data_IF_506461575569
#
_entry.id   IF_506461575569
#
_cell.length_a   1.000
_cell.length_b   1.000
_cell.length_c   1.000
_cell.angle_alpha   90.00
_cell.angle_beta   90.00
_cell.angle_gamma   90.00
#
_symmetry.space_group_name_H-M   'P 1'
#
loop_
_entity.id
_entity.type
_entity.pdbx_description
1 polymer ?
#
# COMPACT_ATOMS: atom_id res chain seq x y z
N UNK A 1 19.71 16.60 7.01
CA UNK A 1 20.74 15.73 5.90
C UNK A 1 21.53 14.44 6.28
N UNK A 2 21.69 13.90 6.93
CA UNK A 2 22.27 12.41 6.98
C UNK A 2 21.54 11.16 6.49
N UNK A 3 19.92 10.85 6.54
CA UNK A 3 19.13 9.97 5.99
C UNK A 3 19.35 9.78 4.51
N UNK A 4 19.16 10.93 3.91
CA UNK A 4 19.07 10.56 1.84
C UNK A 4 20.60 10.60 1.85
N UNK A 5 21.70 11.00 1.91
CA UNK A 5 23.06 10.51 1.37
C UNK A 5 22.96 9.09 1.68
N UNK A 6 22.85 8.52 2.52
CA UNK A 6 23.45 7.04 3.27
C UNK A 6 22.25 6.10 2.51
N UNK A 7 21.22 6.98 2.40
CA UNK A 7 20.09 5.95 1.67
C UNK A 7 20.56 5.87 0.02
N UNK A 8 21.00 6.78 -0.73
CA UNK A 8 22.05 7.26 -2.23
C UNK A 8 22.63 6.45 -2.35
N UNK A 9 24.37 6.12 -1.20
CA UNK A 9 24.99 5.18 -1.32
C UNK A 9 24.86 3.99 -1.24
N UNK A 10 24.10 3.78 -0.01
CA UNK A 10 23.53 1.97 -0.30
C UNK A 10 22.99 1.30 -1.84
N UNK A 11 22.05 2.68 -1.96
CA UNK A 11 20.80 1.91 -3.57
C UNK A 11 22.24 2.24 -4.83
N UNK A 12 22.90 2.67 -4.75
CA UNK A 12 24.12 3.24 -6.16
C UNK A 12 24.93 1.53 -5.64
N UNK A 13 25.42 1.38 -4.23
CA UNK A 13 25.88 0.23 -4.33
C UNK A 13 25.66 -1.00 -4.34
N UNK A 14 24.70 -0.92 -4.26
CA UNK A 14 23.95 -1.94 -4.71
C UNK A 14 23.79 -2.73 -5.61
N UNK A 15 23.29 -1.50 -6.90
CA UNK A 15 23.34 -1.15 -8.27
C UNK A 15 24.70 -1.60 -9.04
N UNK A 16 25.57 -1.10 -8.74
CA UNK A 16 27.04 -1.71 -8.83
C UNK A 16 27.14 -3.22 -8.63
N UNK A 17 27.32 -3.81 -7.18
CA UNK A 17 26.89 -5.11 -7.17
C UNK A 17 26.28 -5.57 -7.80
N UNK A 18 24.74 -5.65 -8.93
CA UNK A 18 24.08 -6.11 -9.39
C UNK A 18 24.35 -6.09 -10.59
N UNK A 19 25.43 -5.05 -11.33
CA UNK A 19 25.77 -5.04 -12.54
C UNK A 19 26.87 -5.87 -12.51
N UNK A 20 27.57 -6.45 -11.65
CA UNK A 20 28.69 -6.72 -11.86
C UNK A 20 28.57 -8.16 -11.75
N UNK A 21 27.57 -8.94 -10.82
CA UNK A 21 26.43 -10.21 -10.44
C UNK A 21 26.09 -10.49 -12.10
N UNK A 22 25.44 -9.59 -12.85
CA UNK A 22 24.94 -9.86 -14.10
C UNK A 22 25.82 -9.95 -14.88
N UNK A 23 26.99 -9.07 -15.33
CA UNK A 23 28.12 -9.54 -16.18
C UNK A 23 28.62 -10.71 -15.90
N UNK A 24 28.57 -11.77 -14.64
CA UNK A 24 29.09 -13.16 -14.64
C UNK A 24 28.17 -14.08 -15.26
N UNK A 25 26.91 -13.61 -15.54
CA UNK A 25 25.89 -14.63 -15.68
C UNK A 25 26.02 -15.50 -16.99
N UNK A 26 25.80 -16.60 -17.80
CA UNK A 26 24.82 -16.82 -18.90
C UNK A 26 23.80 -16.42 -19.18
N UNK A 27 23.12 -16.72 -20.64
CA UNK A 27 21.95 -15.80 -21.17
C UNK A 27 20.86 -17.04 -20.09
N UNK A 28 20.78 -17.82 -19.74
CA UNK A 28 20.00 -18.22 -18.89
C UNK A 28 19.82 -17.71 -17.33
N UNK A 29 20.82 -17.48 -16.88
CA UNK A 29 21.13 -16.93 -15.57
C UNK A 29 20.85 -15.87 -15.70
N UNK A 30 21.24 -14.64 -16.82
CA UNK A 30 20.83 -13.10 -17.12
C UNK A 30 19.38 -13.54 -16.71
N UNK A 31 18.61 -14.28 -17.98
CA UNK A 31 17.19 -13.87 -18.08
C UNK A 31 16.17 -13.92 -16.63
N UNK A 32 16.73 -14.96 -15.91
CA UNK A 32 15.96 -15.28 -14.92
C UNK A 32 16.35 -14.28 -13.95
N UNK A 33 17.43 -14.16 -13.58
CA UNK A 33 17.84 -13.23 -12.17
C UNK A 33 17.03 -11.98 -12.72
N UNK A 34 17.05 -11.46 -14.14
CA UNK A 34 16.39 -10.31 -14.33
C UNK A 34 14.75 -10.02 -14.01
N UNK A 35 14.23 -11.07 -14.18
CA UNK A 35 13.27 -11.63 -14.45
C UNK A 35 12.57 -11.75 -12.78
N UNK A 36 13.15 -12.33 -12.13
CA UNK A 36 13.13 -12.65 -10.55
C UNK A 36 13.49 -11.13 -9.75
N UNK A 37 14.35 -10.37 -9.93
CA UNK A 37 14.21 -9.16 -9.62
C UNK A 37 13.26 -7.83 -10.49
N UNK A 38 13.01 -8.13 -11.33
CA UNK A 38 11.89 -7.05 -11.75
C UNK A 38 10.54 -7.66 -11.10
N UNK A 39 10.44 -8.68 -10.80
CA UNK A 39 8.85 -9.25 -10.31
C UNK A 39 8.92 -9.08 -8.60
N UNK A 40 10.04 -9.01 -8.24
CA UNK A 40 10.32 -8.39 -6.79
C UNK A 40 10.04 -6.93 -6.31
N UNK A 41 10.74 -6.28 -7.73
CA UNK A 41 10.45 -4.55 -7.64
C UNK A 41 9.16 -4.65 -8.11
N UNK A 42 8.38 -5.05 -8.59
CA UNK A 42 7.13 -4.60 -8.91
C UNK A 42 5.70 -5.18 -7.38
N UNK A 43 6.28 -6.07 -6.75
CA UNK A 43 5.71 -6.18 -5.53
C UNK A 43 5.90 -5.34 -4.27
N UNK A 44 7.22 -4.81 -4.20
CA UNK A 44 7.85 -3.60 -3.48
C UNK A 44 7.07 -2.36 -4.05
N UNK A 45 6.33 -1.99 -5.01
CA UNK A 45 5.97 -0.93 -5.58
C UNK A 45 4.54 -0.91 -5.56
N UNK A 46 4.23 -2.26 -5.08
CA UNK A 46 2.33 -2.24 -5.19
C UNK A 46 2.47 -2.66 -3.46
N UNK A 47 3.66 -2.94 -3.02
CA UNK A 47 3.01 -2.95 -1.18
C UNK A 47 3.01 -1.60 -0.78
N UNK A 48 4.21 -0.68 -1.29
CA UNK A 48 4.52 0.73 -0.68
C UNK A 48 3.23 1.44 -1.33
N UNK A 49 2.98 1.26 -2.70
CA UNK A 49 1.34 2.22 -3.03
C UNK A 49 0.33 1.39 -1.88
N UNK A 50 0.06 0.73 -1.72
CA UNK A 50 -1.38 -0.24 -1.16
C UNK A 50 -1.60 0.43 0.31
N UNK A 51 -2.64 0.32 1.01
CA UNK A 51 -3.11 0.20 2.15
C UNK A 51 -2.26 -0.14 3.11
N UNK A 52 -1.43 -0.36 4.57
CA UNK A 52 -0.92 -1.06 5.30
C UNK A 52 -2.22 -1.68 6.01
N UNK A 53 -2.19 -2.76 5.88
CA UNK A 53 -3.50 -3.72 6.33
C UNK A 53 -3.51 -5.33 5.74
N UNK A 54 -4.04 -6.32 6.25
CA UNK A 54 -4.34 -7.75 6.18
C UNK A 54 -4.38 -7.78 4.92
N UNK A 55 -5.46 -7.03 4.13
CA UNK A 55 -6.19 -7.62 3.12
C UNK A 55 -5.37 -7.24 1.40
N UNK A 56 -4.37 -6.27 2.04
CA UNK A 56 -3.12 -5.57 1.04
C UNK A 56 -2.33 -6.92 0.88
N UNK A 57 -1.94 -7.07 2.09
CA UNK A 57 -1.04 -8.67 2.26
C UNK A 57 -1.38 -9.66 1.15
N UNK A 58 -2.73 -10.08 1.79
CA UNK A 58 -3.29 -11.19 0.78
C UNK A 58 -2.63 -11.19 -0.36
N UNK A 59 -3.37 -9.95 -1.04
CA UNK A 59 -2.85 -9.55 -2.66
C UNK A 59 -2.00 -10.45 -2.93
N UNK A 60 -0.65 -9.85 -2.31
CA UNK A 60 0.88 -9.67 -2.69
C UNK A 60 1.48 -11.38 -2.56
N UNK A 61 0.65 -11.81 -0.77
CA UNK A 61 1.44 -12.60 -0.29
C UNK A 61 1.13 -13.91 -0.29
N UNK A 62 1.19 -14.78 -0.43
CA UNK A 62 0.78 -16.76 -0.46
C UNK A 62 0.46 -17.57 -1.14
N UNK A 63 0.24 -18.69 -1.30
CA UNK A 63 0.00 -19.50 -2.10
C UNK A 63 -0.77 -19.71 -3.34
N UNK A 64 -1.82 -18.64 -2.77
CA UNK A 64 -2.82 -18.31 -3.90
C UNK A 64 -3.33 -16.57 -4.16
N UNK A 65 -2.40 -16.09 -3.78
CA UNK A 65 -2.40 -14.80 -3.59
C UNK A 65 -2.56 -14.37 -5.15
N UNK A 66 -3.90 -12.64 -5.43
CA UNK A 66 -4.02 -12.65 -7.00
C UNK A 66 -3.54 -11.66 -7.68
N UNK A 67 -2.58 -10.98 -6.67
CA UNK A 67 -1.17 -10.71 -7.32
C UNK A 67 0.12 -11.11 -6.49
N UNK A 68 0.32 -12.64 -7.04
CA UNK A 68 1.53 -13.37 -6.85
C UNK A 68 2.07 -13.43 -7.70
N UNK A 69 1.79 -13.86 -8.97
CA UNK A 69 2.49 -13.99 -10.90
C UNK A 69 2.85 -12.59 -10.94
N UNK A 70 4.21 -12.53 -11.98
CA UNK A 70 4.75 -11.45 -12.59
C UNK A 70 4.04 -11.34 -13.60
N UNK A 71 3.49 -11.78 -13.86
CA UNK A 71 2.06 -11.06 -14.80
C UNK A 71 1.00 -10.43 -14.22
N UNK A 72 0.00 -11.18 -13.21
CA UNK A 72 -0.91 -10.14 -12.36
C UNK A 72 0.09 -8.67 -12.02
N UNK A 73 1.06 -9.02 -11.44
CA UNK A 73 2.15 -7.36 -11.30
C UNK A 73 2.50 -6.53 -12.35
N UNK A 74 2.97 -6.96 -12.87
CA UNK A 74 2.48 -6.30 -14.14
C UNK A 74 1.34 -5.26 -14.92
N UNK A 75 0.25 -6.64 -14.83
CA UNK A 75 -0.84 -5.68 -15.33
C UNK A 75 -1.52 -4.91 -14.20
N UNK A 76 -1.40 -5.18 -12.69
CA UNK A 76 -1.51 -4.26 -11.61
C UNK A 76 -0.83 -3.18 -11.62
N UNK A 77 0.07 -3.06 -11.79
CA UNK A 77 1.24 -1.97 -11.91
C UNK A 77 0.56 -0.74 -12.73
N UNK A 78 0.43 -1.54 -13.93
CA UNK A 78 -0.08 -0.42 -15.02
C UNK A 78 -1.70 -0.11 -15.22
N UNK A 79 -2.06 -0.67 -14.53
CA UNK A 79 -3.31 0.00 -14.64
C UNK A 79 -3.88 0.51 -13.33
N UNK A 80 -2.96 0.56 -12.66
CA UNK A 80 -3.05 1.48 -11.50
C UNK A 80 -2.22 2.76 -11.96
N UNK A 81 -1.46 2.71 -12.74
CA UNK A 81 -0.90 4.23 -13.14
C UNK A 81 0.69 3.79 -12.92
N UNK A 82 1.11 2.99 -11.93
CA UNK A 82 3.01 2.91 -11.41
C UNK A 82 3.82 2.79 -12.08
N UNK A 83 3.60 2.14 -13.56
CA UNK A 83 4.36 1.95 -14.73
C UNK A 83 4.29 2.53 -15.63
N UNK A 84 4.80 3.26 -16.62
CA UNK A 84 4.64 3.62 -17.88
C UNK A 84 4.27 2.49 -18.58
N UNK A 85 3.73 2.63 -20.13
CA UNK A 85 3.61 2.07 -21.38
C UNK A 85 5.12 1.71 -21.56
N UNK A 86 5.88 2.27 -21.62
CA UNK A 86 7.14 1.50 -22.42
C UNK A 86 7.68 0.34 -20.76
N UNK A 87 7.69 0.82 -19.91
CA UNK A 87 7.83 -0.34 -18.72
C UNK A 87 7.00 -1.44 -19.04
N UNK A 88 5.72 -1.32 -19.44
CA UNK A 88 4.80 -2.39 -19.12
C UNK A 88 5.24 -3.08 -20.80
N UNK A 89 5.42 -2.73 -21.76
CA UNK A 89 5.97 -3.34 -22.77
C UNK A 89 7.06 -4.16 -22.48
N UNK A 90 8.38 -3.62 -22.23
CA UNK A 90 9.54 -4.38 -21.45
C UNK A 90 9.41 -5.79 -20.53
N UNK A 91 8.36 -5.22 -19.94
CA UNK A 91 8.25 -6.05 -18.93
C UNK A 91 7.68 -7.43 -19.00
N UNK A 92 6.44 -7.35 -20.34
CA UNK A 92 5.97 -8.18 -20.96
C UNK A 92 6.66 -9.14 -21.99
N UNK A 93 7.73 -8.87 -22.83
CA UNK A 93 9.04 -8.84 -22.97
C UNK A 93 9.54 -9.89 -22.48
N UNK A 94 10.27 -8.99 -21.47
CA UNK A 94 10.99 -10.24 -20.11
C UNK A 94 10.57 -11.39 -19.78
N UNK A 95 9.13 -10.78 -19.84
CA UNK A 95 8.35 -12.24 -19.07
C UNK A 95 7.67 -13.39 -20.21
N UNK A 96 7.90 -12.85 -21.35
CA UNK A 96 7.59 -14.01 -22.65
C UNK A 96 8.76 -14.34 -22.67
N UNK A 97 10.42 -14.03 -22.77
CA UNK A 97 11.47 -14.79 -22.95
C UNK A 97 11.45 -15.74 -21.41
N UNK A 98 11.44 -14.96 -20.42
CA UNK A 98 11.61 -16.12 -19.22
C UNK A 98 10.93 -17.37 -19.41
N UNK A 99 9.72 -17.00 -19.97
CA UNK A 99 8.67 -18.89 -19.90
C UNK A 99 10.02 -19.03 -20.46
N UNK A 100 10.13 -19.11 -21.82
CA UNK A 100 10.89 -20.28 -22.84
C UNK A 100 11.91 -20.23 -22.14
N UNK A 101 13.32 -19.52 -21.53
CA UNK A 101 14.15 -20.00 -20.86
C UNK A 101 13.64 -20.98 -19.45
N UNK A 102 12.86 -20.84 -19.16
CA UNK A 102 12.04 -21.66 -17.58
C UNK A 102 11.15 -22.63 -17.79
N UNK A 103 10.59 -23.22 -19.03
CA UNK A 103 9.54 -24.35 -19.62
C UNK A 103 10.37 -25.23 -20.62
N UNK A 104 11.54 -25.40 -20.66
CA UNK A 104 12.29 -26.11 -21.13
C UNK A 104 13.57 -26.82 -20.78
N UNK A 105 13.85 -28.17 -21.01
CA UNK A 105 15.41 -28.64 -20.43
C UNK A 105 16.49 -28.25 -21.70
N UNK A 106 15.96 -28.00 -22.61
CA UNK A 106 16.68 -27.74 -24.01
C UNK A 106 17.48 -26.95 -23.96
N UNK A 107 18.49 -26.68 -24.79
CA UNK A 107 19.56 -25.70 -24.91
C UNK A 107 18.33 -24.81 -25.39
N UNK A 108 18.38 -23.03 -24.82
CA UNK A 108 17.91 -21.84 -24.95
C UNK A 108 18.41 -20.96 -25.27
N UNK A 109 18.60 -19.81 -26.84
CA UNK A 109 19.48 -18.94 -26.59
C UNK A 109 18.91 -17.58 -27.33
N UNK A 110 19.98 -16.89 -27.28
CA UNK A 110 19.62 -15.61 -27.90
C UNK A 110 19.34 -15.26 -29.23
N UNK A 111 20.24 -16.59 -30.03
CA UNK A 111 20.19 -16.64 -31.26
C UNK A 111 18.87 -17.18 -31.66
N UNK A 112 18.20 -17.83 -31.15
CA UNK A 112 16.59 -18.51 -31.63
C UNK A 112 15.74 -17.86 -31.98
N UNK A 113 15.29 -17.98 -33.09
CA UNK A 113 14.55 -16.51 -33.91
C UNK A 113 13.44 -16.11 -33.10
N UNK A 114 12.66 -16.60 -32.38
CA UNK A 114 11.72 -16.71 -32.01
C UNK A 114 12.23 -15.00 -30.55
N UNK A 115 12.98 -15.87 -29.76
CA UNK A 115 13.56 -14.96 -28.64
C UNK A 115 14.43 -14.14 -29.52
N UNK A 116 15.29 -13.79 -29.95
CA UNK A 116 15.74 -12.65 -30.60
C UNK A 116 14.68 -11.65 -31.08
N UNK A 117 13.55 -11.93 -31.75
CA UNK A 117 12.40 -10.83 -32.39
C UNK A 117 11.84 -10.51 -30.94
N UNK A 118 11.92 -11.02 -29.99
CA UNK A 118 11.51 -10.60 -28.61
C UNK A 118 12.54 -9.42 -28.01
N UNK A 119 13.78 -9.88 -28.41
CA UNK A 119 14.84 -8.89 -27.69
C UNK A 119 14.94 -7.42 -28.64
N UNK A 120 14.59 -7.76 -29.80
CA UNK A 120 15.16 -6.58 -30.39
C UNK A 120 13.59 -5.64 -30.68
N UNK A 121 12.08 -5.48 -29.91
CA UNK A 121 11.23 -4.64 -29.64
C UNK A 121 11.51 -4.59 -27.65
N UNK A 122 12.62 -4.71 -27.14
CA UNK A 122 12.85 -4.02 -25.86
C UNK A 122 13.38 -2.43 -26.29
N UNK A 123 12.79 -1.68 -25.53
CA UNK A 123 12.98 -0.55 -25.82
C UNK A 123 14.96 -0.28 -25.58
N UNK A 124 15.54 0.92 -26.31
CA UNK A 124 16.25 1.07 -25.49
C UNK A 124 16.94 1.79 -24.30
N UNK A 125 18.01 1.62 -23.44
CA UNK A 125 18.24 1.82 -22.53
C UNK A 125 18.07 3.47 -22.13
N UNK A 126 17.68 4.09 -21.72
CA UNK A 126 17.97 5.75 -21.30
C UNK A 126 18.77 6.10 -20.50
N UNK A 127 20.17 4.98 -20.11
CA UNK A 127 21.20 5.64 -19.51
C UNK A 127 22.43 5.26 -20.28
N UNK A 128 22.50 4.50 -21.27
CA UNK A 128 23.36 4.23 -22.46
C UNK A 128 23.07 4.81 -24.09
N UNK A 129 24.49 5.71 -24.24
CA UNK A 129 24.22 5.96 -25.31
C UNK A 129 24.68 5.15 -26.84
N UNK A 130 25.76 4.18 -26.33
CA UNK A 130 26.40 2.85 -26.87
C UNK A 130 24.69 2.05 -27.60
N UNK A 131 25.40 1.64 -28.85
CA UNK A 131 24.75 0.95 -29.84
C UNK A 131 24.56 -0.38 -28.66
N UNK A 132 23.59 -1.09 -28.83
CA UNK A 132 24.23 -2.37 -28.29
C UNK A 132 24.53 -3.32 -29.67
N UNK A 133 25.79 -3.56 -29.88
CA UNK A 133 26.43 -4.13 -31.30
C UNK A 133 25.31 -5.69 -31.01
N UNK A 134 24.99 -6.30 -30.25
CA UNK A 134 24.76 -7.56 -29.46
C UNK A 134 22.95 -8.29 -29.00
N UNK A 135 22.42 -9.03 -28.93
CA UNK A 135 21.66 -9.17 -28.35
C UNK A 135 21.61 -9.54 -26.24
N UNK A 136 23.02 -10.07 -25.82
CA UNK A 136 23.09 -9.65 -25.06
C UNK A 136 23.25 -8.45 -24.20
N UNK A 137 24.21 -7.73 -24.89
CA UNK A 137 24.18 -5.93 -24.51
C UNK A 137 22.81 -5.38 -24.93
N UNK A 138 21.29 -5.60 -25.73
CA UNK A 138 20.71 -5.14 -25.69
C UNK A 138 19.82 -4.88 -24.31
N UNK A 139 19.53 -6.76 -24.05
CA UNK A 139 18.94 -7.26 -23.08
C UNK A 139 19.32 -6.63 -21.50
N UNK A 140 20.61 -6.63 -21.49
CA UNK A 140 21.39 -5.88 -20.08
C UNK A 140 21.70 -4.74 -20.11
N UNK A 141 21.63 -3.94 -20.72
CA UNK A 141 21.45 -2.13 -20.71
C UNK A 141 19.95 -1.49 -20.42
N UNK A 142 18.89 -2.23 -21.24
CA UNK A 142 17.58 -1.93 -21.37
C UNK A 142 17.40 -2.73 -20.28
N UNK A 143 17.49 -4.07 -19.40
CA UNK A 143 16.63 -4.11 -18.53
C UNK A 143 16.96 -3.86 -16.82
N UNK A 144 18.29 -3.60 -16.83
CA UNK A 144 18.99 -2.89 -16.27
C UNK A 144 18.58 -1.35 -15.81
N UNK A 145 18.07 -0.79 -16.91
CA UNK A 145 17.62 0.76 -16.98
C UNK A 145 16.44 0.38 -16.36
N UNK A 146 15.31 -0.07 -17.14
CA UNK A 146 13.91 -0.44 -16.50
C UNK A 146 14.01 -0.59 -15.08
N UNK A 147 14.95 -1.59 -14.01
CA UNK A 147 14.92 -2.33 -13.09
C UNK A 147 15.79 -0.85 -12.23
N UNK A 148 16.27 -0.15 -12.80
CA UNK A 148 16.54 1.33 -11.84
C UNK A 148 15.31 2.00 -12.09
N UNK A 149 14.55 2.33 -13.21
CA UNK A 149 13.45 3.32 -12.97
C UNK A 149 12.34 2.69 -12.22
N UNK A 150 12.19 1.25 -12.00
CA UNK A 150 11.54 0.36 -10.91
C UNK A 150 11.66 0.55 -9.61
N UNK A 151 13.53 0.86 -9.19
CA UNK A 151 13.43 1.43 -8.03
C UNK A 151 13.01 2.30 -7.26
N UNK A 152 14.04 3.25 -8.67
CA UNK A 152 13.21 4.77 -8.27
C UNK A 152 11.59 4.93 -8.44
N UNK A 153 10.91 4.69 -9.08
CA UNK A 153 9.44 4.74 -8.47
C UNK A 153 9.18 4.24 -7.40
N UNK A 154 9.00 3.21 -6.55
CA UNK A 154 9.44 2.37 -5.26
C UNK A 154 9.67 2.98 -4.17
N UNK A 155 10.63 3.57 -4.98
CA UNK A 155 11.73 4.83 -3.54
C UNK A 155 11.00 6.06 -3.31
N UNK A 156 10.50 6.44 -4.62
CA UNK A 156 9.46 7.98 -4.81
C UNK A 156 7.96 7.52 -4.24
N UNK A 157 7.64 6.93 -4.11
CA UNK A 157 6.40 6.50 -3.38
C UNK A 157 6.52 6.66 -2.13
N UNK A 158 7.59 5.87 -1.29
CA UNK A 158 7.42 6.14 -0.04
C UNK A 158 8.15 7.43 0.11
N UNK A 159 9.10 7.86 -0.31
CA UNK A 159 9.51 9.52 -0.14
C UNK A 159 8.75 10.46 -0.17
N UNK A 160 7.72 10.38 -0.96
CA UNK A 160 6.49 11.23 -1.22
C UNK A 160 5.24 11.05 -0.80
N UNK A 161 4.89 9.95 0.13
CA UNK A 161 3.90 9.42 0.40
C UNK A 161 2.86 9.07 -0.53
N UNK A 162 3.32 9.14 -1.57
CA UNK A 162 2.20 8.81 -2.90
C UNK A 162 1.13 7.32 -2.84
N UNK A 163 0.71 6.87 -1.62
CA UNK A 163 -0.13 6.12 -1.34
C UNK A 163 -0.85 6.01 -2.06
N UNK A 164 -1.82 4.98 -2.37
CA UNK A 164 -3.56 5.33 -2.21
C UNK A 164 -4.27 5.64 -1.70
N UNK A 165 -5.07 6.69 -1.84
CA UNK A 165 -6.16 7.46 -0.38
C UNK A 165 -7.28 6.52 -0.80
N UNK A 166 -7.74 6.71 0.70
CA UNK A 166 -8.42 6.56 0.71
C UNK A 166 -10.03 7.18 0.42
N UNK A 167 -10.45 6.91 -0.87
CA UNK A 167 -11.92 7.63 -1.24
C UNK A 167 -13.52 6.84 -0.78
N UNK A 168 -13.41 5.65 0.47
CA UNK A 168 -14.67 5.47 0.88
C UNK A 168 -14.91 6.38 2.05
N UNK A 169 -16.37 6.43 2.11
CA UNK A 169 -16.60 7.58 3.13
C UNK A 169 -17.94 6.16 3.96
N UNK A 170 -17.97 6.48 5.59
CA UNK A 170 -18.62 6.30 6.06
C UNK A 170 -20.13 7.44 6.36
N UNK A 171 -21.29 6.93 6.42
CA UNK A 171 -22.36 7.28 7.18
C UNK A 171 -21.92 8.45 8.67
N UNK A 172 -22.15 9.53 8.42
CA UNK A 172 -22.07 10.34 10.24
C UNK A 172 -23.54 10.95 10.06
N UNK A 173 -24.13 10.58 10.95
CA UNK A 173 -25.34 11.05 11.36
C UNK A 173 -25.34 12.50 11.88
N UNK A 174 -25.76 13.56 11.20
CA UNK A 174 -25.90 14.87 11.81
C UNK A 174 -26.84 14.85 13.19
N UNK A 175 -26.89 15.89 13.26
CA UNK A 175 -27.93 16.26 14.97
C UNK A 175 -29.08 16.84 13.70
N UNK A 176 -30.98 16.14 14.14
CA UNK A 176 -31.72 16.76 14.01
C UNK A 176 -31.86 18.74 14.21
N UNK A 177 -31.53 19.06 15.06
CA UNK A 177 -31.18 20.52 15.75
C UNK A 177 -30.17 21.27 15.42
N UNK A 178 -29.98 22.17 14.98
CA UNK A 178 -28.69 23.17 14.90
C UNK A 178 -27.98 23.99 16.13
N UNK A 179 -28.78 23.42 17.63
CA UNK A 179 -28.99 24.39 19.11
C UNK A 179 -27.91 23.73 19.44
N UNK A 180 -26.81 24.20 20.13
CA UNK A 180 -25.55 23.51 20.88
C UNK A 180 -26.08 22.77 22.17
N UNK A 181 -27.01 23.25 23.18
CA UNK A 181 -27.68 22.28 24.12
C UNK A 181 -28.37 21.14 23.81
N UNK A 182 -29.10 21.43 22.86
CA UNK A 182 -29.97 20.05 22.62
C UNK A 182 -29.14 19.09 21.97
N UNK A 183 -27.99 19.66 21.45
CA UNK A 183 -27.13 18.46 20.76
C UNK A 183 -26.14 17.80 21.50
N UNK A 184 -25.48 19.16 22.69
CA UNK A 184 -24.88 18.04 23.70
C UNK A 184 -25.35 17.48 24.70
N UNK A 185 -26.69 17.90 24.68
CA UNK A 185 -27.89 16.97 26.11
C UNK A 185 -28.03 15.75 25.16
N UNK A 186 -28.61 15.83 23.73
CA UNK A 186 -28.53 14.35 23.24
C UNK A 186 -27.04 13.58 23.40
N UNK A 187 -25.52 13.89 22.93
CA UNK A 187 -24.64 13.55 23.21
C UNK A 187 -24.65 12.68 24.67
N UNK A 188 -24.92 13.61 25.77
CA UNK A 188 -24.81 13.23 27.08
C UNK A 188 -25.91 11.71 27.19
N UNK A 189 -27.35 12.07 26.76
CA UNK A 189 -27.83 11.06 27.20
C UNK A 189 -27.60 9.87 26.27
N UNK A 190 -26.85 9.86 24.63
CA UNK A 190 -26.54 8.71 24.41
C UNK A 190 -25.47 7.81 25.40
N UNK A 191 -24.23 8.75 26.07
CA UNK A 191 -23.50 8.59 26.88
C UNK A 191 -23.51 7.38 27.87
N UNK A 192 -24.52 7.89 28.57
CA UNK A 192 -25.61 7.13 29.84
C UNK A 192 -25.90 5.86 29.10
N UNK A 193 -26.86 6.31 28.28
CA UNK A 193 -27.50 5.16 27.45
C UNK A 193 -26.13 4.09 26.77
N UNK A 194 -25.63 3.76 26.39
CA UNK A 194 -23.97 3.29 26.08
C UNK A 194 -23.41 2.34 27.83
N UNK A 195 -23.04 3.52 28.58
CA UNK A 195 -22.65 3.03 29.79
C UNK A 195 -23.78 2.04 30.13
N UNK A 196 -25.03 1.91 30.62
CA UNK A 196 -26.00 1.17 31.04
C UNK A 196 -25.65 -0.15 30.16
N UNK A 197 -26.01 0.32 29.00
CA UNK A 197 -25.79 -1.44 27.75
C UNK A 197 -24.84 -1.84 27.54
N UNK A 198 -23.46 -1.34 28.14
CA UNK A 198 -22.34 -2.01 28.07
C UNK A 198 -22.48 -2.95 29.28
N UNK A 199 -23.19 -2.75 30.59
CA UNK A 199 -23.14 -3.73 32.02
C UNK A 199 -23.73 -4.87 31.79
N UNK A 200 -24.75 -5.03 29.86
CA UNK A 200 -25.60 -6.19 30.27
C UNK A 200 -24.85 -7.45 29.27
N UNK A 201 -25.68 -8.33 29.90
CA UNK A 201 -24.67 -9.92 30.08
C UNK A 201 -25.05 -10.01 27.94
N UNK A 202 -26.05 -9.51 27.18
CA UNK A 202 -26.21 -9.59 26.55
C UNK A 202 -24.43 -9.16 25.47
N UNK A 203 -23.76 -10.22 24.98
CA UNK A 203 -22.44 -9.86 24.11
C UNK A 203 -23.16 -9.38 22.67
N UNK A 204 -24.24 -9.50 22.26
CA UNK A 204 -24.80 -9.03 21.12
C UNK A 204 -25.28 -7.28 21.24
N UNK A 205 -25.74 -7.27 22.56
CA UNK A 205 -26.03 -5.67 22.78
C UNK A 205 -24.78 -5.12 22.90
N UNK A 206 -23.75 -5.71 23.56
CA UNK A 206 -22.55 -4.71 24.28
C UNK A 206 -21.80 -4.51 23.14
N UNK A 207 -21.42 -5.76 21.95
CA UNK A 207 -20.90 -5.09 20.67
C UNK A 207 -21.53 -4.37 19.62
N UNK A 208 -22.99 -4.07 19.59
CA UNK A 208 -23.46 -2.76 19.21
C UNK A 208 -23.52 -1.83 19.94
N UNK A 209 -23.30 -1.88 21.42
CA UNK A 209 -22.95 -0.49 21.70
C UNK A 209 -21.83 -0.17 21.92
N UNK A 210 -20.66 -0.88 21.86
CA UNK A 210 -19.91 -0.29 21.40
C UNK A 210 -19.35 0.40 19.82
N UNK A 211 -20.15 -0.09 18.96
CA UNK A 211 -20.45 0.30 17.68
C UNK A 211 -21.50 1.78 18.16
N UNK A 212 -22.21 2.17 18.28
CA UNK A 212 -22.89 3.15 18.97
C UNK A 212 -21.54 4.04 19.33
N UNK A 213 -21.11 3.89 20.61
CA UNK A 213 -19.76 4.73 20.86
C UNK A 213 -18.66 5.37 19.98
N UNK A 214 -18.62 4.17 19.08
CA UNK A 214 -17.52 4.80 18.23
C UNK A 214 -18.38 5.99 17.15
N UNK A 215 -19.71 5.51 16.87
CA UNK A 215 -20.45 6.48 15.75
C UNK A 215 -20.73 7.94 16.59
N UNK A 216 -20.59 7.80 17.91
CA UNK A 216 -20.97 8.87 19.04
C UNK A 216 -19.54 9.83 18.60
N UNK A 217 -18.54 9.55 18.75
CA UNK A 217 -17.10 10.05 18.46
C UNK A 217 -17.30 10.73 17.28
N UNK A 218 -17.73 10.21 16.32
CA UNK A 218 -17.67 10.76 14.94
C UNK A 218 -19.08 12.10 14.50
N UNK A 219 -19.63 11.50 15.49
CA UNK A 219 -21.38 12.10 15.27
C UNK A 219 -20.91 14.03 15.86
N UNK A 220 -19.90 13.95 17.76
CA UNK A 220 -19.69 14.67 18.26
C UNK A 220 -18.67 15.84 17.12
N UNK A 221 -18.16 15.70 16.10
CA UNK A 221 -17.12 16.63 15.95
C UNK A 221 -18.30 17.66 14.38
N UNK A 222 -19.49 17.32 14.39
CA UNK A 222 -20.43 17.72 13.63
C UNK A 222 -21.12 18.75 14.59
N UNK A 223 -20.75 18.70 16.32
CA UNK A 223 -21.60 19.90 16.54
C UNK A 223 -21.56 20.98 16.43
N UNK A 224 -22.34 21.93 16.54
CA UNK A 224 -22.51 23.58 16.02
C UNK A 224 -22.23 24.49 17.30
N UNK A 225 -21.40 24.51 17.50
CA UNK A 225 -20.68 25.68 18.21
C UNK A 225 -21.79 26.90 18.24
N UNK A 226 -21.68 27.22 19.01
CA UNK A 226 -22.81 28.79 19.49
C UNK A 226 -21.61 29.96 18.75
N UNK A 227 -22.13 31.33 18.02
CA UNK A 227 -21.51 32.46 17.59
C UNK A 227 -22.07 33.64 18.64
N UNK A 228 -21.49 33.05 20.04
CA UNK A 228 -21.78 34.40 20.70
C UNK A 228 -20.20 34.54 21.85
N UNK A 229 -19.20 35.26 21.25
CA UNK A 229 -17.84 35.73 22.72
C UNK A 229 -16.84 34.42 22.85
N UNK A 230 -16.02 34.98 22.68
CA UNK A 230 -14.54 34.45 23.10
C UNK A 230 -14.79 33.38 24.12
N UNK A 231 -15.66 33.64 25.55
CA UNK A 231 -15.86 32.97 26.47
C UNK A 231 -17.14 31.65 26.16
N UNK A 232 -17.68 31.66 25.56
CA UNK A 232 -18.69 30.49 25.40
C UNK A 232 -18.09 29.79 24.39
N UNK A 233 -16.81 30.18 23.14
CA UNK A 233 -16.35 29.55 22.70
C UNK A 233 -15.43 28.08 23.28
N UNK A 234 -14.53 29.24 24.40
CA UNK A 234 -14.09 28.37 25.24
C UNK A 234 -14.41 27.43 25.75
N UNK A 235 -15.66 27.38 26.25
CA UNK A 235 -16.37 26.39 27.67
C UNK A 235 -16.80 25.60 26.72
N UNK A 236 -17.70 25.54 25.49
CA UNK A 236 -18.14 25.20 24.57
C UNK A 236 -17.24 24.24 24.18
N UNK A 237 -15.93 24.01 24.03
CA UNK A 237 -14.39 23.59 22.95
C UNK A 237 -13.87 22.54 24.66
N UNK A 238 -14.12 23.42 25.84
CA UNK A 238 -13.83 22.14 27.09
C UNK A 238 -14.51 21.14 27.04
N UNK A 239 -15.48 21.30 26.70
CA UNK A 239 -16.53 20.42 26.94
C UNK A 239 -16.74 19.22 25.70
N UNK A 240 -16.64 19.46 24.68
CA UNK A 240 -16.62 18.84 23.12
C UNK A 240 -15.17 17.81 24.19
N UNK A 241 -14.30 18.22 24.77
CA UNK A 241 -12.74 17.91 24.96
C UNK A 241 -13.53 16.20 25.70
N UNK A 242 -14.05 17.19 27.29
CA UNK A 242 -14.67 16.01 27.80
C UNK A 242 -15.31 14.99 27.40
N UNK A 243 -16.30 15.11 26.43
CA UNK A 243 -17.32 14.16 26.10
C UNK A 243 -16.48 13.06 24.93
N UNK A 244 -15.07 13.72 24.47
CA UNK A 244 -13.87 13.02 23.85
C UNK A 244 -13.53 11.95 24.87
N UNK A 245 -13.10 12.47 25.51
CA UNK A 245 -12.40 11.54 26.89
C UNK A 245 -13.46 10.63 27.49
N UNK A 246 -14.76 10.81 27.64
CA UNK A 246 -15.57 10.07 28.36
C UNK A 246 -15.94 8.64 26.97
N UNK A 247 -16.27 8.72 26.02
CA UNK A 247 -16.36 8.51 24.93
C UNK A 247 -15.13 7.57 24.56
N UNK A 248 -14.16 8.10 25.12
CA UNK A 248 -12.62 7.07 24.80
C UNK A 248 -12.50 5.86 26.05
N UNK A 249 -12.63 6.54 27.07
CA UNK A 249 -12.59 5.69 28.29
C UNK A 249 -13.89 4.27 28.30
N UNK A 250 -14.82 4.77 27.59
CA UNK A 250 -16.09 3.45 27.31
C UNK A 250 -15.82 3.03 26.49
N UNK A 251 -14.95 3.35 25.53
CA UNK A 251 -14.39 2.08 24.52
C UNK A 251 -13.34 1.13 24.82
N UNK A 252 -12.39 2.01 25.65
CA UNK A 252 -11.45 1.36 25.97
C UNK A 252 -11.60 0.50 27.15
N UNK A 253 -12.76 0.43 28.24
CA UNK A 253 -13.37 -0.01 29.34
C UNK A 253 -14.41 -1.50 28.51
N UNK A 254 -14.86 -1.26 27.48
CA UNK A 254 -15.67 -2.09 26.63
C UNK A 254 -14.87 -3.38 26.10
N UNK A 255 -13.37 -2.85 25.12
CA UNK A 255 -12.62 -3.36 25.01
C UNK A 255 -11.68 -4.61 25.89
N UNK A 256 -11.53 -3.92 26.91
CA UNK A 256 -10.90 -4.81 27.64
C UNK A 256 -11.47 -5.80 28.43
N UNK A 257 -13.41 -5.55 28.78
CA UNK A 257 -14.00 -6.68 29.19
C UNK A 257 -14.35 -7.57 27.86
N UNK A 258 -14.50 -7.16 26.45
CA UNK A 258 -14.54 -8.60 25.54
C UNK A 258 -13.49 -9.10 25.58
N UNK A 259 -11.64 -8.95 25.65
CA UNK A 259 -10.83 -9.11 25.55
C UNK A 259 -10.97 -10.38 26.89
N UNK A 260 -11.11 -10.00 28.14
CA UNK A 260 -11.10 -11.14 29.17
C UNK A 260 -12.10 -12.42 29.36
N UNK A 261 -13.29 -11.87 28.70
CA UNK A 261 -14.55 -12.56 28.64
C UNK A 261 -14.12 -14.23 27.58
N UNK A 262 -13.40 -13.65 26.41
CA UNK A 262 -13.17 -14.45 25.57
C UNK A 262 -11.93 -15.61 26.07
N UNK A 263 -11.27 -15.19 27.09
CA UNK A 263 -9.55 -15.47 27.76
C UNK A 263 -10.75 -17.26 28.52
N UNK A 264 -11.97 -16.76 29.04
CA UNK A 264 -12.28 -17.19 30.33
C UNK A 264 -13.51 -18.78 29.43
N UNK A 265 -13.38 -18.64 28.21
CA UNK A 265 -14.78 -19.64 27.18
C UNK A 265 -13.19 -20.72 26.55
#
# INVERSE_FOLDING_TARGET
MGNAEAMNNEEFGSLNRLTSYLDSLDERGLILSLSAFSEDSLRIILSNFMLDNKASKQLLEGFNSPLGTFSSRIKACYSLGLITEKQYSDLEILRKIRNKFSHTWEKVSFSDKDISQQISKLNYSSLNFEFPDSELKKVRTSISSLLIELRVISSQIVKKNQKVKLIGTHLVSGFSTRDYTSQIEHIWKSIEDIKKDLLSDNSELRKFTLHKARELCNRRVLVNFSDESSESFNNELLESIKIKQEIESIIEQAEFIEKNKDRAK
#
